data_IF_166582882819
#
_entry.id   IF_166582882819
#
_cell.length_a   1.000
_cell.length_b   1.000
_cell.length_c   1.000
_cell.angle_alpha   90.00
_cell.angle_beta   90.00
_cell.angle_gamma   90.00
#
_symmetry.space_group_name_H-M   'P 1'
#
loop_
_entity.id
_entity.type
_entity.pdbx_description
1 polymer ?
#
# COMPACT_ATOMS: atom_id res chain seq x y z
N UNK A 1 1.94 -11.46 10.36
CA UNK A 1 2.28 -12.07 9.10
C UNK A 1 3.14 -13.64 9.56
N UNK A 2 2.84 -14.64 8.43
CA UNK A 2 3.48 -15.56 8.67
C UNK A 2 5.01 -15.66 8.36
N UNK A 3 5.71 -15.99 8.86
CA UNK A 3 7.47 -16.02 8.65
C UNK A 3 7.92 -16.47 6.90
N UNK A 4 7.11 -17.73 6.64
CA UNK A 4 7.29 -17.79 5.53
C UNK A 4 6.95 -17.00 4.31
N UNK A 5 5.74 -16.21 4.41
CA UNK A 5 5.66 -14.88 3.69
C UNK A 5 6.40 -13.94 3.82
N UNK A 6 7.06 -13.77 4.41
CA UNK A 6 7.74 -12.52 5.25
C UNK A 6 9.58 -12.71 4.40
N UNK A 7 9.85 -13.86 4.57
CA UNK A 7 10.79 -14.21 3.48
C UNK A 7 10.76 -14.40 2.41
N UNK A 8 9.69 -14.78 1.65
CA UNK A 8 9.53 -14.66 0.23
C UNK A 8 9.19 -13.13 -0.19
N UNK A 9 8.25 -12.21 0.08
CA UNK A 9 8.02 -10.51 0.35
C UNK A 9 9.45 -10.07 0.42
N UNK A 10 9.91 -10.44 1.59
CA UNK A 10 11.57 -9.76 1.36
C UNK A 10 12.83 -10.13 0.20
N UNK A 11 12.83 -11.18 -0.19
CA UNK A 11 13.52 -11.29 -1.26
C UNK A 11 12.57 -10.76 -2.57
N UNK A 12 11.55 -10.16 -2.80
CA UNK A 12 11.20 -9.21 -3.76
C UNK A 12 11.56 -8.36 -3.43
N UNK A 13 11.05 -7.99 -2.29
CA UNK A 13 11.39 -5.81 -2.34
C UNK A 13 12.98 -5.85 -2.38
N UNK A 14 13.65 -6.55 -1.96
CA UNK A 14 15.04 -6.32 -2.04
C UNK A 14 15.84 -6.92 -3.47
N UNK A 15 14.93 -7.25 -4.24
CA UNK A 15 15.48 -7.52 -5.75
C UNK A 15 14.89 -6.06 -6.42
N UNK A 16 13.62 -5.73 -5.98
CA UNK A 16 13.54 -4.00 -6.08
C UNK A 16 14.34 -3.00 -6.13
N UNK A 17 14.63 -2.93 -4.35
CA UNK A 17 16.15 -2.46 -3.64
C UNK A 17 17.54 -2.05 -4.55
N UNK A 18 17.51 -0.99 -5.14
CA UNK A 18 18.87 -0.86 -5.66
C UNK A 18 18.89 -0.83 -7.45
N UNK A 19 17.25 -0.54 -7.80
CA UNK A 19 16.97 -0.48 -8.98
C UNK A 19 16.29 1.25 -9.63
N UNK A 20 16.11 1.39 -10.30
CA UNK A 20 15.85 2.80 -10.65
C UNK A 20 14.44 3.37 -10.04
N UNK A 21 13.97 2.78 -8.67
CA UNK A 21 13.33 3.02 -8.31
C UNK A 21 13.69 2.97 -6.71
N UNK A 22 13.08 4.20 -6.22
CA UNK A 22 13.07 4.57 -4.41
C UNK A 22 11.80 3.81 -3.83
N UNK A 23 12.36 3.05 -3.21
CA UNK A 23 11.03 3.17 -2.18
C UNK A 23 10.87 3.91 -1.15
N UNK A 24 9.60 3.70 -0.46
CA UNK A 24 9.17 4.84 0.29
C UNK A 24 7.74 4.06 1.25
N UNK A 25 7.29 4.06 2.42
CA UNK A 25 6.51 3.88 2.81
C UNK A 25 5.72 4.95 3.99
N UNK A 26 4.33 4.82 3.67
CA UNK A 26 3.43 5.64 4.60
C UNK A 26 3.62 5.95 5.82
N UNK A 27 3.57 6.92 6.59
CA UNK A 27 3.24 6.90 8.34
C UNK A 27 2.14 5.95 8.69
N UNK A 28 1.07 5.86 7.89
CA UNK A 28 0.00 4.58 8.58
C UNK A 28 0.67 3.34 8.49
N UNK A 29 1.17 3.06 7.42
CA UNK A 29 2.28 1.42 7.08
C UNK A 29 3.24 1.60 8.04
N UNK A 30 3.97 2.56 8.67
CA UNK A 30 5.00 2.30 9.33
C UNK A 30 4.54 2.41 10.51
N UNK A 31 3.47 2.29 10.98
CA UNK A 31 2.80 2.74 12.30
C UNK A 31 2.30 1.01 12.66
N UNK A 32 0.86 0.56 11.61
CA UNK A 32 0.74 -0.69 11.76
C UNK A 32 2.12 -2.20 11.30
N UNK A 33 3.04 -1.81 10.75
CA UNK A 33 4.31 -2.84 10.86
C UNK A 33 4.79 -2.48 12.44
N UNK A 34 5.06 -1.24 12.78
CA UNK A 34 5.28 -1.41 14.72
C UNK A 34 4.30 -1.90 15.57
N UNK A 35 3.33 -1.98 15.21
CA UNK A 35 1.99 -2.25 16.15
C UNK A 35 2.23 -4.13 15.47
N UNK A 36 2.11 -4.83 14.28
CA UNK A 36 2.20 -5.83 14.19
C UNK A 36 3.24 -6.50 14.94
N UNK A 37 4.54 -6.02 15.11
CA UNK A 37 5.49 -6.11 15.58
C UNK A 37 5.76 -7.01 16.79
N UNK A 38 5.99 -8.21 17.24
CA UNK A 38 6.20 -8.69 18.37
C UNK A 38 7.35 -7.77 19.36
N UNK A 39 7.11 -7.54 20.47
CA UNK A 39 8.00 -6.55 21.22
C UNK A 39 9.11 -6.58 21.20
N UNK A 40 9.51 -7.97 20.97
CA UNK A 40 10.97 -8.23 21.04
C UNK A 40 11.75 -7.94 19.99
N UNK A 41 10.74 -7.83 18.42
CA UNK A 41 11.44 -7.51 17.17
C UNK A 41 10.89 -6.28 16.81
N UNK A 42 10.80 -5.38 17.62
CA UNK A 42 10.06 -3.53 17.39
C UNK A 42 11.64 -3.02 16.86
N UNK A 43 12.74 -4.02 17.48
CA UNK A 43 13.94 -2.46 16.87
C UNK A 43 14.44 -3.29 15.55
N UNK A 44 14.63 -4.40 15.32
CA UNK A 44 14.35 -5.15 13.89
C UNK A 44 13.58 -4.23 13.18
N UNK A 45 12.67 -4.38 12.86
CA UNK A 45 11.54 -3.52 12.14
C UNK A 45 11.88 -2.09 12.07
N UNK A 46 12.08 -1.71 13.12
CA UNK A 46 12.51 -0.07 12.61
C UNK A 46 13.52 0.57 12.15
N UNK A 47 14.89 -0.95 12.22
CA UNK A 47 16.07 -0.67 11.45
C UNK A 47 15.53 -0.78 9.98
N UNK A 48 14.97 -1.96 9.86
CA UNK A 48 14.43 -2.26 8.39
C UNK A 48 13.83 -1.12 7.91
N UNK A 49 12.87 -0.78 8.33
CA UNK A 49 12.01 0.45 7.73
C UNK A 49 12.65 2.05 7.39
N UNK A 50 13.85 2.33 8.36
CA UNK A 50 15.23 3.14 7.94
C UNK A 50 15.50 2.96 6.60
N UNK A 51 15.57 1.90 6.32
CA UNK A 51 15.60 1.73 4.55
C UNK A 51 14.98 2.65 3.78
N UNK A 52 13.55 2.98 3.87
CA UNK A 52 12.39 3.85 3.61
C UNK A 52 12.43 4.75 3.55
N UNK A 53 11.84 5.80 2.19
CA UNK A 53 11.83 6.98 2.47
C UNK A 53 10.26 7.01 3.22
N UNK A 54 10.34 8.36 4.22
CA UNK A 54 9.04 8.45 4.68
C UNK A 54 8.24 9.38 4.31
N UNK A 55 6.99 9.46 3.81
CA UNK A 55 5.76 9.42 3.37
C UNK A 55 4.81 10.28 4.31
N UNK A 56 4.66 11.66 4.70
CA UNK A 56 4.42 12.10 5.91
C UNK A 56 2.75 12.33 5.85
N UNK A 57 1.52 11.84 6.64
CA UNK A 57 0.65 12.26 6.59
C UNK A 57 0.10 13.67 6.96
N UNK A 58 0.21 14.23 5.73
CA UNK A 58 -0.06 15.76 5.75
C UNK A 58 -1.55 15.79 5.68
N UNK A 59 -2.09 17.17 6.32
CA UNK A 59 -3.74 17.58 6.15
C UNK A 59 -4.48 17.35 4.69
N UNK A 60 -3.44 17.61 3.46
CA UNK A 60 -3.46 17.00 2.20
C UNK A 60 -4.23 15.82 2.05
N UNK A 61 -3.11 14.75 2.52
CA UNK A 61 -3.18 13.39 2.88
C UNK A 61 -4.28 12.94 3.52
N UNK A 62 -4.78 13.47 4.77
CA UNK A 62 -6.23 13.27 5.16
C UNK A 62 -7.42 13.53 4.66
N UNK A 63 -7.54 15.15 4.12
CA UNK A 63 -8.64 15.62 3.23
C UNK A 63 -9.17 14.54 1.71
N UNK A 64 -7.71 13.91 1.48
CA UNK A 64 -7.35 12.90 0.25
C UNK A 64 -8.15 12.10 0.31
N UNK A 65 -7.89 11.87 1.97
CA UNK A 65 -8.56 10.31 1.96
C UNK A 65 -10.02 9.56 3.02
N UNK A 66 -9.83 11.37 3.07
CA UNK A 66 -11.86 11.40 3.33
C UNK A 66 -12.58 11.66 1.87
N UNK A 67 -11.95 12.44 1.05
CA UNK A 67 -12.26 12.44 0.10
C UNK A 67 -12.69 10.87 -1.08
N UNK A 68 -11.61 10.11 -1.02
CA UNK A 68 -11.69 8.70 -1.81
C UNK A 68 -12.83 8.04 -0.97
N UNK A 69 -12.99 8.16 0.45
CA UNK A 69 -13.77 7.12 1.21
C UNK A 69 -15.03 8.01 0.28
N UNK A 70 -15.74 8.85 0.34
CA UNK A 70 -16.83 9.57 0.04
C UNK A 70 -16.85 8.93 -1.72
N UNK A 71 -15.90 9.21 -2.75
CA UNK A 71 -16.21 8.33 -3.72
C UNK A 71 -16.30 6.64 -3.91
N UNK A 72 -15.41 6.43 -3.12
CA UNK A 72 -15.83 4.43 -2.97
C UNK A 72 -17.19 4.40 -2.55
N UNK A 73 -17.48 4.48 -1.63
CA UNK A 73 -18.95 4.64 -1.27
C UNK A 73 -20.39 4.76 -2.21
N UNK A 74 -20.18 6.65 -3.01
CA UNK A 74 -20.73 6.65 -4.18
C UNK A 74 -20.94 5.57 -5.41
N UNK A 75 -19.69 5.23 -5.16
CA UNK A 75 -19.52 4.36 -6.72
C UNK A 75 -19.91 2.92 -6.82
N UNK A 76 -19.80 2.36 -5.30
CA UNK A 76 -19.65 0.88 -5.44
C UNK A 76 -19.79 0.38 -4.07
N UNK A 77 -21.20 -0.18 -4.00
CA UNK A 77 -21.52 -0.66 -2.46
C UNK A 77 -20.68 -1.73 -2.01
N UNK A 78 -20.01 -2.24 -2.43
CA UNK A 78 -18.91 -3.34 -2.32
C UNK A 78 -17.38 -2.50 -1.85
N UNK A 79 -17.54 -1.05 -2.45
CA UNK A 79 -16.05 -1.03 -2.01
C UNK A 79 -16.45 0.23 -0.96
N UNK A 80 -17.71 -0.03 0.25
CA UNK A 80 -17.84 0.62 1.45
C UNK A 80 -17.32 0.15 2.47
N UNK A 81 -16.59 -0.82 2.70
CA UNK A 81 -15.97 -1.44 3.69
C UNK A 81 -14.18 -0.95 3.17
N UNK A 82 -13.85 -0.46 2.41
CA UNK A 82 -12.42 0.07 2.62
C UNK A 82 -11.78 0.93 4.00
N UNK A 83 -11.19 0.29 4.59
CA UNK A 83 -10.80 0.63 6.01
C UNK A 83 -9.99 2.10 5.74
N UNK A 84 -10.08 2.89 6.78
CA UNK A 84 -9.29 4.22 6.69
C UNK A 84 -8.06 4.01 6.47
N UNK A 85 -7.25 3.31 7.27
CA UNK A 85 -5.74 3.04 7.04
C UNK A 85 -5.28 3.10 5.30
N UNK A 86 -6.20 1.97 4.56
CA UNK A 86 -6.23 2.00 3.42
C UNK A 86 -6.73 2.95 2.33
N UNK A 87 -7.28 3.72 2.94
CA UNK A 87 -7.55 5.06 2.46
C UNK A 87 -6.41 6.06 2.40
N UNK A 88 -6.04 6.49 3.61
CA UNK A 88 -4.49 6.80 3.58
C UNK A 88 -3.43 6.53 2.92
N UNK A 89 -3.22 5.59 2.84
CA UNK A 89 -2.18 4.76 1.92
C UNK A 89 -2.34 5.26 0.34
N UNK A 90 -3.68 4.97 -0.22
CA UNK A 90 -4.05 5.74 -1.43
C UNK A 90 -3.97 6.76 -1.66
N UNK A 91 -4.47 7.95 -0.42
CA UNK A 91 -4.15 9.38 -0.52
C UNK A 91 -3.28 9.69 -0.64
N UNK A 92 -2.20 9.14 -0.16
CA UNK A 92 -0.75 9.23 0.01
C UNK A 92 -0.32 9.10 -1.14
N UNK A 93 -0.27 7.99 -1.79
CA UNK A 93 0.19 7.43 -3.24
C UNK A 93 -0.37 8.81 -4.19
N UNK A 94 -1.45 8.93 -4.21
CA UNK A 94 -2.09 9.46 -5.10
C UNK A 94 -1.10 10.97 -5.29
N UNK A 95 -1.73 11.93 -3.76
CA UNK A 95 -1.10 13.22 -4.02
C UNK A 95 0.26 13.43 -4.47
N UNK A 96 1.55 12.41 -3.65
CA UNK A 96 2.52 11.81 -4.10
C UNK A 96 3.12 11.61 -5.55
N UNK A 97 2.23 10.84 -6.29
CA UNK A 97 2.34 10.27 -7.64
C UNK A 97 3.31 9.24 -7.71
N UNK A 98 3.02 8.35 -6.12
CA UNK A 98 3.65 7.41 -6.17
C UNK A 98 2.73 6.13 -6.93
N UNK A 99 3.65 4.93 -6.39
CA UNK A 99 2.87 3.90 -7.00
C UNK A 99 2.75 2.80 -5.34
N UNK A 100 1.45 2.52 -5.39
CA UNK A 100 1.82 1.24 -3.96
C UNK A 100 2.09 -0.10 -4.80
N UNK A 101 2.57 -1.00 -3.92
CA UNK A 101 2.87 -1.94 -3.89
C UNK A 101 1.44 -2.88 -3.07
N UNK A 102 0.88 -3.60 -2.79
CA UNK A 102 0.09 -4.44 -2.07
C UNK A 102 -0.08 -5.87 -2.51
N UNK A 103 -0.50 -6.34 -1.50
CA UNK A 103 -0.82 -8.15 -1.78
C UNK A 103 -2.30 -8.10 -1.63
N UNK A 104 -2.87 -7.31 -1.72
CA UNK A 104 -4.67 -6.99 -1.73
C UNK A 104 -5.09 -5.99 -2.72
N UNK A 105 -5.57 -5.97 -4.03
CA UNK A 105 -5.98 -5.33 -4.93
C UNK A 105 -7.53 -4.72 -4.43
N UNK A 106 -8.08 -5.29 -3.51
CA UNK A 106 -9.64 -4.79 -3.43
C UNK A 106 -9.31 -3.83 -1.92
N UNK A 107 -8.55 -3.37 -1.85
CA UNK A 107 -8.23 -1.90 -0.97
C UNK A 107 -7.97 -0.74 -2.19
N UNK A 108 -7.91 -0.98 -3.29
CA UNK A 108 -7.27 -0.15 -4.15
C UNK A 108 -8.33 -0.06 -5.15
N UNK A 109 -9.59 0.15 -5.25
CA UNK A 109 -10.53 0.06 -6.26
C UNK A 109 -10.74 0.67 -7.93
N UNK A 110 -10.88 -0.39 -9.01
CA UNK A 110 -10.72 0.49 -10.01
C UNK A 110 -12.03 1.11 -10.10
N UNK A 111 -12.14 2.64 -10.90
CA UNK A 111 -10.74 3.18 -11.81
C UNK A 111 -9.88 4.01 -11.40
N UNK A 112 -9.55 3.84 -10.42
CA UNK A 112 -9.26 4.52 -9.31
C UNK A 112 -7.57 4.40 -8.97
N UNK A 113 -6.92 3.09 -9.12
CA UNK A 113 -5.64 2.70 -9.17
C UNK A 113 -5.86 1.00 -10.06
N UNK A 114 -4.94 1.29 -10.93
CA UNK A 114 -4.71 -0.02 -12.08
C UNK A 114 -3.26 -0.26 -12.11
N UNK A 115 -3.31 -1.58 -12.04
CA UNK A 115 -1.96 -2.62 -11.65
C UNK A 115 -1.53 -2.29 -12.98
N UNK A 116 -0.15 -2.40 -12.63
CA UNK A 116 1.27 -1.68 -13.86
C UNK A 116 2.24 -2.69 -13.77
N UNK A 117 1.56 -3.96 -12.88
CA UNK A 117 3.05 -5.30 -12.39
C UNK A 117 1.96 -6.42 -11.64
N UNK A 118 2.09 -7.32 -11.85
CA UNK A 118 1.48 -8.63 -10.81
C UNK A 118 2.74 -9.41 -11.19
N UNK A 119 2.91 -10.07 -10.03
CA UNK A 119 3.79 -11.39 -9.38
C UNK A 119 3.25 -12.22 -8.53
N UNK A 120 2.96 -13.13 -8.86
CA UNK A 120 2.84 -14.75 -8.30
C UNK A 120 3.93 -15.45 -7.22
N UNK A 121 4.32 -14.78 -6.45
CA UNK A 121 5.39 -15.04 -4.94
C UNK A 121 4.93 -16.51 -4.57
N UNK A 122 5.62 -17.58 -4.90
CA UNK A 122 5.54 -18.88 -4.11
C UNK A 122 6.37 -19.17 -2.89
N UNK A 123 5.52 -19.74 -1.96
CA UNK A 123 6.39 -19.56 -0.75
C UNK A 123 5.72 -21.20 0.12
N UNK A 124 6.32 -22.11 0.84
CA UNK A 124 6.38 -23.07 1.02
C UNK A 124 5.81 -22.80 2.99
N UNK A 125 4.37 -23.25 3.05
CA UNK A 125 3.96 -23.37 4.46
C UNK A 125 3.69 -25.06 4.78
N UNK A 126 4.18 -25.54 6.06
CA UNK A 126 3.85 -26.49 6.39
C UNK A 126 4.14 -27.65 4.81
N UNK A 127 5.26 -27.79 4.44
CA UNK A 127 5.29 -28.65 2.91
C UNK A 127 4.32 -28.45 2.15
N UNK A 128 3.76 -27.56 2.06
CA UNK A 128 2.87 -27.12 0.80
C UNK A 128 3.08 -26.08 0.26
N UNK A 129 2.93 -25.88 -1.29
CA UNK A 129 3.45 -24.51 -1.93
C UNK A 129 2.13 -23.92 -1.98
N UNK A 130 2.15 -22.77 -2.15
CA UNK A 130 1.51 -21.60 -1.50
C UNK A 130 1.81 -20.64 -2.64
N UNK A 131 0.98 -19.30 -2.85
CA UNK A 131 0.95 -18.26 -3.58
C UNK A 131 0.86 -17.06 -3.21
N UNK A 132 1.09 -15.66 -2.97
CA UNK A 132 0.87 -14.56 -2.92
C UNK A 132 1.11 -14.00 -3.79
N UNK A 133 0.25 -13.11 -4.62
CA UNK A 133 0.07 -12.26 -5.39
C UNK A 133 0.88 -10.90 -4.75
N UNK A 134 1.40 -10.51 -5.59
CA UNK A 134 2.12 -8.72 -5.01
C UNK A 134 1.73 -8.21 -6.69
N UNK A 135 0.80 -6.93 -6.04
CA UNK A 135 0.77 -5.78 -7.01
C UNK A 135 1.04 -4.54 -7.17
N UNK A 136 1.75 -4.01 -8.35
CA UNK A 136 2.33 -2.69 -8.03
C UNK A 136 1.19 -1.68 -8.36
N UNK A 137 -0.12 -1.12 -8.07
CA UNK A 137 -0.81 -0.38 -8.53
C UNK A 137 -0.62 1.01 -8.85
N UNK A 138 -0.76 1.93 -9.78
CA UNK A 138 -0.99 3.22 -9.98
C UNK A 138 -1.67 4.24 -9.91
N UNK A 139 -1.83 4.56 -9.06
CA UNK A 139 -2.93 6.00 -8.70
C UNK A 139 -3.33 6.36 -10.72
N UNK A 140 -4.65 6.46 -10.88
CA UNK A 140 -5.11 7.21 -12.41
C UNK A 140 -5.58 8.80 -12.29
N UNK A 141 -3.92 9.58 -12.10
CA UNK A 141 -4.04 10.87 -11.82
C UNK A 141 -5.36 11.59 -12.50
N UNK A 142 -5.23 11.74 -13.74
CA UNK A 142 -6.67 12.05 -14.34
C UNK A 142 -8.09 12.14 -13.50
N UNK A 143 -8.54 10.94 -13.60
CA UNK A 143 -9.50 9.99 -12.49
C UNK A 143 -9.44 11.11 -11.92
N UNK A 144 -8.90 10.90 -10.45
CA UNK A 144 -8.37 11.39 -8.94
C UNK A 144 -8.89 12.98 -9.32
N UNK A 145 -8.20 13.42 -9.86
CA UNK A 145 -7.85 14.87 -10.21
C UNK A 145 -9.27 15.56 -10.47
N UNK A 146 -10.01 14.66 -11.43
CA UNK A 146 -11.17 15.58 -12.15
C UNK A 146 -12.09 15.17 -11.10
N UNK A 147 -12.10 14.36 -10.16
CA UNK A 147 -13.37 13.77 -8.86
C UNK A 147 -13.10 15.21 -8.11
N UNK A 148 -11.55 15.18 -7.81
CA UNK A 148 -11.13 16.18 -6.33
C UNK A 148 -11.14 17.61 -6.81
N UNK A 149 -11.07 18.06 -7.62
CA UNK A 149 -11.43 19.84 -8.17
C UNK A 149 -12.79 19.93 -7.65
N UNK A 150 -13.66 19.11 -7.93
CA UNK A 150 -15.38 19.03 -7.43
C UNK A 150 -15.50 19.28 -6.04
N UNK A 151 -14.75 18.97 -5.42
CA UNK A 151 -15.01 18.74 -4.03
C UNK A 151 -14.69 20.44 -3.07
N UNK A 152 -13.47 20.79 -3.95
CA UNK A 152 -12.56 22.16 -3.37
C UNK A 152 -14.02 23.17 -3.88
#
# INVERSE_FOLDING_TARGET
>A
MDRYIESAVREQLSSWVGTDCDLAISEVSYAELIDGAYREKVDKVKVLLKTFARLEVSQRVLSGSGFLGSIYRNQNSRNSGIELADRIIAATSFINNTAVITANIQDFPLPFFTSVYSENIMFKKKNKKRYITIDILKPNITILNYWYSKTQ
#
